data_IF_173609768570
#
_entry.id   IF_173609768570
#
_cell.length_a   1.000
_cell.length_b   1.000
_cell.length_c   1.000
_cell.angle_alpha   90.00
_cell.angle_beta   90.00
_cell.angle_gamma   90.00
#
_symmetry.space_group_name_H-M   'P 1'
#
loop_
_entity.id
_entity.type
_entity.pdbx_description
1 polymer ?
#
# COMPACT_ATOMS: atom_id res chain seq x y z
N UNK A 1 19.68 -16.15 3.86
CA UNK A 1 19.20 -16.17 2.22
C UNK A 1 18.36 -15.03 2.26
N UNK A 2 18.23 -14.24 1.30
CA UNK A 2 17.35 -13.58 1.42
C UNK A 2 15.08 -13.81 1.17
N UNK A 3 14.53 -13.69 1.63
CA UNK A 3 13.43 -14.02 1.67
C UNK A 3 12.48 -12.58 1.15
N UNK A 4 11.94 -12.76 -0.16
CA UNK A 4 11.18 -11.68 -0.61
C UNK A 4 9.85 -12.29 -0.25
N UNK A 5 8.80 -11.39 0.52
CA UNK A 5 7.53 -10.94 0.69
C UNK A 5 7.01 -10.09 -0.29
N UNK A 6 5.61 -10.56 -0.74
CA UNK A 6 4.73 -9.84 -1.53
C UNK A 6 3.34 -8.99 -0.79
N UNK A 7 3.31 -8.03 -0.66
CA UNK A 7 2.17 -7.30 -0.05
C UNK A 7 1.02 -6.62 -0.90
N UNK A 8 0.18 -7.48 -1.16
CA UNK A 8 -0.91 -6.96 -2.03
C UNK A 8 -1.47 -5.87 -1.19
N UNK A 9 -1.72 -4.74 -1.56
CA UNK A 9 -1.90 -3.21 -0.70
C UNK A 9 -2.72 -2.06 -1.62
N UNK A 10 -3.62 -1.44 -1.06
CA UNK A 10 -4.32 -0.38 -1.84
C UNK A 10 -4.08 0.67 -0.93
N UNK A 11 -3.58 1.34 -1.37
CA UNK A 11 -3.22 3.20 -0.50
C UNK A 11 -4.53 3.69 0.18
N UNK A 12 -5.33 3.45 -0.50
CA UNK A 12 -6.73 4.03 0.42
C UNK A 12 -7.49 3.26 1.08
N UNK A 13 -6.60 2.16 1.76
CA UNK A 13 -6.49 0.70 2.37
C UNK A 13 -6.13 1.14 3.73
N UNK A 14 -7.05 1.48 4.76
CA UNK A 14 -6.84 1.94 6.22
C UNK A 14 -5.86 0.39 6.77
N UNK A 15 -6.07 -0.72 6.43
CA UNK A 15 -5.72 -1.99 7.23
C UNK A 15 -4.31 -2.22 6.43
N UNK A 16 -4.53 -1.74 4.93
CA UNK A 16 -2.73 -2.41 4.10
C UNK A 16 -1.84 -0.63 5.30
N UNK A 17 -2.28 0.49 5.61
CA UNK A 17 -1.04 1.01 6.13
C UNK A 17 -1.05 0.34 7.39
N UNK A 18 -1.93 0.41 8.42
CA UNK A 18 -2.07 -0.54 9.66
C UNK A 18 -0.45 -1.96 9.43
N UNK A 19 -0.82 -2.41 8.09
CA UNK A 19 0.03 -3.61 8.00
C UNK A 19 1.37 -3.43 7.64
N UNK A 20 1.73 -1.28 7.68
CA UNK A 20 3.06 -1.43 7.63
C UNK A 20 3.81 -1.72 8.48
N UNK A 21 3.73 -1.57 9.65
CA UNK A 21 4.32 -1.54 11.37
C UNK A 21 4.43 -3.21 11.54
N UNK A 22 4.17 -4.09 11.44
CA UNK A 22 4.52 -5.17 12.09
C UNK A 22 5.03 -6.04 11.01
N UNK A 23 5.07 -5.76 9.21
CA UNK A 23 5.91 -5.83 8.55
C UNK A 23 7.67 -5.44 8.40
N UNK A 24 7.45 -3.75 8.66
CA UNK A 24 8.80 -3.60 8.89
C UNK A 24 9.61 -4.11 9.85
N UNK A 25 8.71 -4.35 11.32
CA UNK A 25 9.44 -4.80 12.72
C UNK A 25 9.63 -6.57 12.41
N UNK A 26 8.74 -7.28 11.47
CA UNK A 26 9.28 -8.46 10.62
C UNK A 26 10.39 -8.38 9.67
N UNK A 27 11.00 -7.32 9.16
CA UNK A 27 11.63 -6.89 8.01
C UNK A 27 13.21 -6.60 8.96
N UNK A 28 13.06 -6.00 10.01
CA UNK A 28 14.01 -5.51 10.79
C UNK A 28 15.20 -6.65 11.11
N UNK A 29 15.24 -7.76 10.90
CA UNK A 29 16.43 -8.60 11.16
C UNK A 29 17.20 -8.61 9.87
N UNK A 30 16.91 -7.81 8.56
CA UNK A 30 17.72 -8.37 7.42
C UNK A 30 17.62 -9.16 6.32
N UNK A 31 16.33 -9.88 6.89
CA UNK A 31 16.52 -11.59 6.42
C UNK A 31 15.30 -11.35 5.14
N UNK A 32 14.43 -10.15 5.45
CA UNK A 32 13.51 -10.19 4.76
C UNK A 32 13.12 -9.29 4.31
N UNK A 33 13.14 -8.97 2.84
CA UNK A 33 12.86 -8.05 1.89
C UNK A 33 11.22 -7.68 1.30
N UNK A 34 10.25 -6.63 1.49
CA UNK A 34 8.97 -6.31 1.23
C UNK A 34 9.08 -5.91 -0.48
N UNK A 35 8.24 -6.51 -0.69
CA UNK A 35 8.13 -6.20 -2.11
C UNK A 35 6.17 -5.63 -2.27
N UNK A 36 6.23 -4.51 -2.45
CA UNK A 36 4.62 -3.95 -2.62
C UNK A 36 4.16 -4.15 -3.79
N UNK A 37 3.19 -4.65 -3.73
CA UNK A 37 1.97 -5.25 -5.07
C UNK A 37 0.96 -4.32 -5.33
N UNK A 38 0.45 -3.53 -6.78
CA UNK A 38 -0.67 -2.75 -6.75
C UNK A 38 -1.92 -3.77 -6.26
N UNK A 39 -2.89 -3.23 -5.72
CA UNK A 39 -4.25 -3.82 -5.72
C UNK A 39 -5.23 -2.82 -6.09
N UNK A 40 -6.03 -2.36 -6.69
CA UNK A 40 -7.01 -1.45 -6.80
C UNK A 40 -8.57 -1.78 -5.70
N UNK A 41 -8.98 -1.52 -4.62
CA UNK A 41 -10.22 -2.13 -4.34
C UNK A 41 -11.48 -1.26 -5.10
N UNK A 42 -10.96 -0.30 -5.52
CA UNK A 42 -12.59 -0.11 -6.47
C UNK A 42 -11.61 1.07 -7.22
N UNK A 43 -11.29 0.31 -8.76
CA UNK A 43 -10.62 0.51 -9.42
C UNK A 43 -12.45 1.56 -10.69
N UNK A 44 -11.17 2.62 -11.69
CA UNK A 44 -11.95 3.14 -12.16
C UNK A 44 -12.77 2.34 -13.18
N UNK A 45 -14.43 2.61 -13.40
CA UNK A 45 -15.02 3.82 -13.16
C UNK A 45 -16.34 3.55 -11.67
N UNK A 46 -15.58 2.26 -11.22
CA UNK A 46 -16.48 1.68 -9.58
C UNK A 46 -16.38 3.39 -8.77
N UNK A 47 -17.52 3.53 -8.22
CA UNK A 47 -17.62 4.61 -7.09
C UNK A 47 -16.71 4.25 -5.61
N UNK A 48 -16.02 5.43 -5.97
CA UNK A 48 -15.27 5.47 -4.47
C UNK A 48 -16.05 5.14 -3.44
N UNK A 49 -15.70 5.59 -2.21
CA UNK A 49 -16.20 5.71 -0.87
C UNK A 49 -16.01 7.54 -0.40
N UNK A 50 -17.05 7.57 0.48
CA UNK A 50 -17.25 8.92 0.70
C UNK A 50 -17.17 8.80 2.43
N UNK A 51 -16.04 9.20 3.07
CA UNK A 51 -15.46 9.61 4.37
C UNK A 51 -17.12 10.00 5.04
N UNK A 52 -18.09 11.03 4.39
CA UNK A 52 -19.21 10.84 5.11
C UNK A 52 -20.07 10.20 5.89
N UNK A 53 -19.94 8.82 4.49
CA UNK A 53 -21.10 7.97 4.60
C UNK A 53 -20.54 7.01 5.39
N UNK A 54 -22.19 6.68 6.23
CA UNK A 54 -22.58 5.55 7.31
C UNK A 54 -21.10 4.25 7.01
N UNK A 55 -21.00 3.90 6.40
CA UNK A 55 -20.08 2.71 6.05
C UNK A 55 -18.55 2.86 6.41
N UNK A 56 -17.74 4.02 6.44
CA UNK A 56 -16.30 4.74 6.87
C UNK A 56 -16.59 4.90 7.84
N UNK A 57 -17.90 5.82 8.31
CA UNK A 57 -18.12 6.65 9.94
C UNK A 57 -18.17 5.08 10.61
N UNK A 58 -18.76 4.17 10.78
CA UNK A 58 -19.07 2.96 11.44
C UNK A 58 -17.51 2.06 11.61
N UNK A 59 -17.07 1.62 10.32
CA UNK A 59 -16.13 0.93 10.16
C UNK A 59 -14.63 1.52 10.97
N UNK A 60 -14.17 2.71 10.57
CA UNK A 60 -13.22 3.33 11.48
C UNK A 60 -13.81 3.62 13.02
N UNK A 61 -14.71 4.03 13.68
CA UNK A 61 -15.24 3.97 15.18
C UNK A 61 -14.73 2.33 15.38
N UNK A 62 -15.10 1.71 14.65
CA UNK A 62 -15.36 0.26 15.01
C UNK A 62 -14.58 -0.80 14.97
N UNK A 63 -13.57 -0.50 13.99
CA UNK A 63 -12.62 -1.29 13.85
C UNK A 63 -11.00 -0.63 13.33
N UNK A 64 -10.97 0.36 12.90
CA UNK A 64 -9.83 1.07 12.47
C UNK A 64 -9.19 1.85 13.51
N UNK A 65 -9.86 2.62 14.21
CA UNK A 65 -9.08 3.24 15.40
C UNK A 65 -8.74 2.33 16.61
N UNK A 66 -9.50 1.32 16.86
CA UNK A 66 -9.16 0.77 17.88
C UNK A 66 -7.82 -0.02 17.18
N UNK A 67 -7.98 -0.64 16.24
CA UNK A 67 -6.66 -1.27 15.55
C UNK A 67 -5.54 -0.72 15.36
N UNK A 68 -5.42 0.55 15.08
CA UNK A 68 -4.32 1.80 15.07
C UNK A 68 -3.97 1.77 16.61
N UNK A 69 -5.02 2.23 17.79
CA UNK A 69 -4.12 2.29 19.11
C UNK A 69 -3.58 1.28 19.47
N UNK A 70 -3.88 0.20 19.51
CA UNK A 70 -3.40 -1.04 20.09
C UNK A 70 -1.67 -1.16 18.80
N UNK A 71 -1.71 -1.01 17.95
CA UNK A 71 -0.40 -1.09 16.72
C UNK A 71 0.41 0.07 17.46
N UNK A 72 0.07 1.32 18.31
CA UNK A 72 0.27 2.36 18.12
C UNK A 72 0.89 3.50 16.65
N UNK A 73 -0.34 3.32 15.81
CA UNK A 73 -0.37 3.77 14.36
C UNK A 73 -0.66 5.42 14.42
N UNK A 74 -0.52 6.51 14.60
CA UNK A 74 -1.11 7.69 14.16
C UNK A 74 -2.22 7.48 12.76
N UNK A 75 -3.40 7.23 12.63
CA UNK A 75 -4.26 7.80 11.32
C UNK A 75 -5.06 8.69 11.44
N UNK A 76 -5.67 8.95 10.58
CA UNK A 76 -7.50 9.58 10.48
C UNK A 76 -7.93 9.37 9.66
N UNK A 77 -9.08 9.02 9.86
CA UNK A 77 -10.20 8.80 8.39
C UNK A 77 -9.92 10.53 7.76
N UNK A 78 -9.16 9.77 6.45
CA UNK A 78 -9.21 11.21 5.58
C UNK A 78 -10.18 11.80 5.05
N UNK A 79 -10.59 13.19 5.21
CA UNK A 79 -11.93 14.46 4.86
C UNK A 79 -11.82 14.21 2.89
N UNK A 80 -11.28 13.99 2.35
CA UNK A 80 -11.00 13.84 0.96
C UNK A 80 -12.56 12.93 0.64
N UNK A 81 -12.89 13.67 -0.12
CA UNK A 81 -14.74 13.52 -0.79
C UNK A 81 -14.69 13.52 -2.21
N UNK A 82 -14.92 12.55 -2.80
CA UNK A 82 -15.31 11.05 -2.55
C UNK A 82 -13.66 10.70 -2.43
N UNK A 83 -13.47 9.38 -1.93
CA UNK A 83 -11.74 8.82 -1.96
C UNK A 83 -11.44 8.98 -3.10
N UNK A 84 -9.96 8.95 -3.40
CA UNK A 84 -9.48 9.08 -4.92
C UNK A 84 -8.98 7.54 -5.40
N UNK A 85 -9.11 7.69 -6.49
CA UNK A 85 -8.60 6.11 -7.31
C UNK A 85 -7.05 6.01 -7.34
N UNK A 86 -6.55 5.09 -6.46
CA UNK A 86 -4.81 4.87 -5.93
C UNK A 86 -4.46 4.77 -7.37
N UNK A 87 -4.60 4.75 -8.59
CA UNK A 87 -4.09 4.34 -9.78
C UNK A 87 -2.94 4.94 -9.94
N UNK A 88 -3.14 6.42 -10.00
CA UNK A 88 -2.28 7.18 -10.34
C UNK A 88 -1.21 7.16 -9.07
N UNK A 89 -1.21 7.05 -7.97
CA UNK A 89 -0.11 6.66 -6.97
C UNK A 89 0.39 5.51 -6.93
N UNK A 90 0.20 4.29 -7.84
CA UNK A 90 0.28 3.02 -7.94
C UNK A 90 1.66 3.85 -9.16
N UNK A 91 1.05 4.21 -10.22
CA UNK A 91 1.85 4.56 -11.41
C UNK A 91 3.23 5.63 -10.39
N UNK A 92 3.21 6.13 -9.77
CA UNK A 92 3.84 6.64 -8.90
C UNK A 92 4.89 6.12 -7.90
N UNK A 93 4.42 5.23 -7.83
CA UNK A 93 5.48 3.88 -7.16
C UNK A 93 5.93 2.60 -7.98
N UNK A 94 5.67 2.62 -9.14
CA UNK A 94 6.51 2.04 -9.93
C UNK A 94 7.62 2.81 -10.50
N UNK A 95 7.66 4.38 -11.04
CA UNK A 95 8.42 5.09 -10.76
C UNK A 95 9.16 5.04 -9.78
N UNK A 96 9.41 5.40 -8.62
CA UNK A 96 9.96 5.48 -7.52
C UNK A 96 10.93 3.80 -7.22
N UNK A 97 10.22 2.83 -7.75
CA UNK A 97 10.60 1.45 -7.45
C UNK A 97 12.00 1.32 -8.84
N UNK A 98 11.94 1.72 -9.71
CA UNK A 98 12.57 1.30 -10.60
C UNK A 98 13.81 2.30 -10.50
N UNK A 99 13.86 3.26 -9.04
CA UNK A 99 15.02 3.98 -8.40
C UNK A 99 14.76 3.56 -7.26
N UNK A 100 15.03 2.15 -6.68
CA UNK A 100 15.17 1.78 -5.98
C UNK A 100 14.40 2.61 -4.43
N UNK A 101 13.58 3.23 -4.20
CA UNK A 101 12.96 3.98 -3.81
C UNK A 101 11.24 3.70 -3.44
N UNK A 102 10.64 2.74 -4.09
CA UNK A 102 9.71 2.33 -4.04
C UNK A 102 8.61 2.22 -2.27
N UNK A 103 9.54 1.14 -1.66
CA UNK A 103 9.83 1.28 0.00
C UNK A 103 9.25 2.33 0.57
N UNK A 104 9.87 3.61 0.74
CA UNK A 104 10.18 4.63 0.96
C UNK A 104 8.92 5.84 0.65
N UNK A 105 8.54 5.39 -0.86
CA UNK A 105 7.37 6.08 -1.74
C UNK A 105 6.03 5.66 -1.37
N UNK A 106 6.13 4.04 -0.57
CA UNK A 106 4.55 3.71 -0.02
C UNK A 106 4.60 4.18 1.48
N UNK A 107 5.43 4.26 2.18
CA UNK A 107 5.48 4.65 3.58
C UNK A 107 4.67 6.16 3.46
N UNK A 108 5.65 7.27 2.39
CA UNK A 108 5.05 8.69 2.38
C UNK A 108 3.52 8.96 1.81
N UNK A 109 3.36 7.63 0.86
CA UNK A 109 1.78 7.91 0.26
C UNK A 109 1.26 7.61 1.71
N UNK A 110 1.17 6.51 2.28
CA UNK A 110 0.27 5.85 2.99
C UNK A 110 0.18 7.62 4.18
N UNK A 111 1.43 8.31 4.67
CA UNK A 111 1.28 9.16 5.77
C UNK A 111 0.90 10.56 4.66
N UNK A 112 0.88 10.59 3.47
CA UNK A 112 0.10 11.43 3.13
C UNK A 112 -1.52 11.60 3.02
N UNK A 113 -2.00 10.43 2.87
CA UNK A 113 -3.24 10.09 2.81
C UNK A 113 -3.78 9.85 4.15
N UNK A 114 -3.18 9.51 5.18
CA UNK A 114 -3.92 9.00 6.43
C UNK A 114 -3.44 9.52 7.64
N UNK A 115 -2.19 10.52 8.01
CA UNK A 115 -1.83 11.12 8.40
C UNK A 115 -2.15 12.62 8.08
N UNK A 116 -1.90 12.85 6.91
CA UNK A 116 -1.57 14.28 6.12
C UNK A 116 -2.62 14.88 5.42
N UNK A 117 -3.41 13.98 5.31
CA UNK A 117 -5.03 13.78 4.91
C UNK A 117 -4.86 14.60 3.53
N UNK A 118 -4.17 14.61 2.86
CA UNK A 118 -3.31 14.77 1.54
C UNK A 118 -4.61 14.41 0.29
N UNK A 119 -4.95 14.42 -0.75
CA UNK A 119 -5.26 13.76 -2.03
C UNK A 119 -4.44 13.45 -2.83
N UNK A 120 -4.37 11.89 -2.41
CA UNK A 120 -3.20 11.39 -3.48
C UNK A 120 -3.62 10.60 -4.77
N UNK A 121 -4.71 11.22 -5.22
CA UNK A 121 -5.65 10.92 -6.73
C UNK A 121 -4.64 12.31 -7.64
N UNK A 122 -4.12 13.32 -7.04
CA UNK A 122 -3.28 14.64 -7.77
C UNK A 122 -2.27 14.93 -7.87
N UNK A 123 -1.47 14.59 -9.19
CA UNK A 123 -0.53 14.80 -9.66
C UNK A 123 0.33 15.54 -9.13
N UNK A 124 -0.25 16.82 -8.45
CA UNK A 124 0.36 18.23 -7.67
C UNK A 124 0.68 17.42 -6.41
N UNK A 125 0.06 16.03 -5.63
CA UNK A 125 0.30 15.91 -4.64
C UNK A 125 1.24 14.79 -4.20
N UNK A 126 1.14 13.91 -5.38
CA UNK A 126 2.60 12.90 -5.66
C UNK A 126 3.58 13.48 -6.43
N UNK A 127 3.77 14.41 -6.71
CA UNK A 127 5.07 15.13 -7.04
C UNK A 127 5.32 15.90 -5.75
N UNK A 128 4.95 16.55 -4.76
CA UNK A 128 5.42 16.91 -3.63
C UNK A 128 5.76 15.81 -2.87
N UNK A 129 5.10 14.63 -2.53
CA UNK A 129 6.11 13.24 -2.06
C UNK A 129 7.01 12.97 -2.77
N UNK A 130 7.17 12.18 -3.90
CA UNK A 130 8.41 12.49 -4.87
C UNK A 130 9.76 13.36 -4.09
N UNK A 131 9.06 14.82 -4.67
CA UNK A 131 9.82 15.93 -3.79
C UNK A 131 10.31 15.49 -3.01
N UNK A 132 9.80 15.10 -1.68
CA UNK A 132 10.27 14.84 -0.36
C UNK A 132 11.66 14.17 -0.54
N UNK A 133 10.99 13.03 -1.55
CA UNK A 133 11.87 11.75 -1.15
C UNK A 133 14.08 11.67 -1.93
N UNK A 134 13.63 12.98 -2.68
CA UNK A 134 14.55 13.76 -3.52
C UNK A 134 14.86 12.51 -5.00
N UNK A 135 13.52 12.21 -5.35
CA UNK A 135 12.97 12.26 -7.18
C UNK A 135 13.26 13.67 -7.99
N UNK A 136 13.07 13.55 -9.35
CA UNK A 136 13.09 14.82 -9.90
C UNK A 136 11.75 14.69 -10.28
N UNK A 137 11.22 16.14 -9.82
CA UNK A 137 9.36 16.03 -9.14
C UNK A 137 9.60 16.57 -10.86
N UNK A 138 9.96 16.82 -11.60
CA UNK A 138 9.69 17.47 -13.17
C UNK A 138 9.45 15.89 -13.86
N UNK A 139 10.46 15.55 -13.91
CA UNK A 139 10.68 13.92 -14.76
C UNK A 139 8.92 13.00 -14.07
N UNK A 140 9.15 13.01 -12.69
CA UNK A 140 7.81 12.82 -12.17
C UNK A 140 6.57 12.83 -12.58
N UNK A 141 6.03 14.28 -12.62
CA UNK A 141 5.07 15.03 -12.93
C UNK A 141 4.89 14.62 -14.43
N UNK A 142 6.27 14.71 -15.21
CA UNK A 142 5.65 14.57 -16.70
C UNK A 142 5.33 12.52 -16.92
N UNK A 143 6.07 12.07 -16.09
CA UNK A 143 5.71 10.16 -16.08
C UNK A 143 4.30 10.14 -16.01
N UNK A 144 3.83 11.03 -14.69
CA UNK A 144 2.54 10.51 -14.04
C UNK A 144 1.32 11.07 -15.36
N UNK A 145 1.81 12.53 -15.77
CA UNK A 145 0.99 12.81 -16.91
C UNK A 145 0.71 12.34 -18.41
N UNK A 146 1.72 11.85 -18.70
CA UNK A 146 2.40 11.07 -19.97
C UNK A 146 1.41 9.69 -19.78
N UNK A 147 1.61 8.82 -18.66
CA UNK A 147 1.02 7.38 -18.05
C UNK A 147 1.99 6.68 -18.50
N UNK A 148 3.30 7.44 -18.24
CA UNK A 148 4.31 6.59 -18.35
C UNK A 148 4.41 4.80 -18.27
N UNK A 149 3.60 4.85 -17.14
CA UNK A 149 3.83 4.06 -15.97
C UNK A 149 2.61 2.84 -15.84
N UNK A 150 1.17 3.74 -16.98
CA UNK A 150 0.15 3.01 -16.82
C UNK A 150 0.02 1.42 -17.15
N UNK A 151 1.45 0.97 -18.42
CA UNK A 151 0.87 -0.29 -18.84
C UNK A 151 1.62 -1.09 -17.40
N UNK A 152 2.56 -1.07 -16.90
CA UNK A 152 3.20 -1.53 -15.61
C UNK A 152 2.39 -1.77 -14.59
N UNK A 153 1.52 -0.63 -14.27
CA UNK A 153 0.40 -1.23 -13.50
C UNK A 153 -0.77 -1.70 -13.65
N UNK A 154 -0.95 -1.50 -14.66
CA UNK A 154 -2.03 -2.76 -15.79
C UNK A 154 -1.77 -4.34 -15.56
N UNK A 155 -0.12 -4.62 -15.90
CA UNK A 155 0.74 -5.60 -15.63
C UNK A 155 0.89 -5.67 -14.24
N UNK A 156 0.77 -5.01 -13.40
CA UNK A 156 0.95 -5.82 -11.52
C UNK A 156 -0.44 -6.02 -11.25
N UNK A 157 -1.54 -5.20 -11.95
CA UNK A 157 -3.04 -5.47 -11.07
C UNK A 157 -3.57 -7.25 -12.18
N UNK A 158 -2.83 -7.57 -13.33
CA UNK A 158 -3.03 -8.63 -13.79
C UNK A 158 -2.62 -9.89 -13.05
N UNK A 159 -1.67 -9.81 -12.44
CA UNK A 159 -0.68 -10.80 -11.80
C UNK A 159 -1.60 -10.85 -10.05
N UNK A 160 -1.96 -9.61 -9.90
CA UNK A 160 -2.93 -9.66 -8.53
C UNK A 160 -3.97 -11.00 -8.63
N UNK A 161 -5.14 -10.70 -10.07
CA UNK A 161 -5.55 -11.54 -10.21
C UNK A 161 -5.26 -13.03 -10.67
N UNK A 162 -4.72 -13.09 -11.22
CA UNK A 162 -3.80 -14.10 -11.44
C UNK A 162 -3.71 -15.17 -11.01
N UNK A 163 -3.24 -14.70 -9.43
CA UNK A 163 -3.17 -14.91 -7.73
C UNK A 163 -4.56 -15.13 -7.31
N UNK A 164 -5.12 -14.89 -7.76
CA UNK A 164 -6.69 -14.25 -7.08
C UNK A 164 -6.39 -13.99 -5.89
N UNK A 165 -6.13 -12.59 -5.72
CA UNK A 165 -6.05 -11.99 -4.87
C UNK A 165 -7.61 -10.42 -4.42
N UNK A 166 -8.50 -10.89 -4.05
CA UNK A 166 -9.62 -10.24 -3.32
C UNK A 166 -9.68 -9.70 -2.10
N UNK A 167 -8.38 -9.73 -0.94
CA UNK A 167 -8.78 -8.79 -0.21
C UNK A 167 -7.44 -8.38 0.16
N UNK A 168 -7.13 -6.80 0.42
CA UNK A 168 -6.17 -6.72 0.96
C UNK A 168 -6.22 -6.01 2.27
N UNK A 169 -4.63 -5.62 2.94
CA UNK A 169 -3.43 -5.84 2.74
C UNK A 169 -3.29 -8.21 2.36
N UNK A 170 -3.05 -8.34 1.92
CA UNK A 170 -2.35 -9.79 1.36
C UNK A 170 -1.22 -9.86 1.55
N UNK A 171 -0.35 -10.70 2.07
CA UNK A 171 1.02 -11.38 2.40
C UNK A 171 1.05 -13.01 1.83
N UNK A 172 1.95 -12.57 0.95
CA UNK A 172 2.39 -13.81 0.42
C UNK A 172 3.85 -14.24 -0.07
N UNK A 173 4.29 -15.26 0.88
CA UNK A 173 5.51 -15.72 0.64
C UNK A 173 5.28 -17.35 0.33
N UNK A 174 6.37 -18.05 -0.92
CA UNK A 174 5.95 -18.96 -1.29
C UNK A 174 5.31 -19.94 -1.72
N UNK A 175 4.08 -19.15 -2.05
CA UNK A 175 3.06 -19.51 -2.34
C UNK A 175 1.95 -19.70 -1.22
N UNK A 176 2.79 -18.93 -0.03
CA UNK A 176 1.72 -19.43 1.62
C UNK A 176 1.26 -17.92 1.59
N UNK A 177 -0.16 -17.79 2.08
CA UNK A 177 -0.74 -16.71 1.58
C UNK A 177 -1.21 -16.20 3.21
N UNK A 178 -1.73 -14.65 3.87
CA UNK A 178 -1.64 -14.36 5.20
C UNK A 178 -2.91 -13.06 4.53
N UNK A 179 -3.69 -13.22 4.89
CA UNK A 179 -5.03 -12.38 4.46
C UNK A 179 -5.00 -11.49 6.01
N UNK A 180 -5.12 -10.21 5.27
CA UNK A 180 -5.59 -8.76 6.51
C UNK A 180 -4.35 -8.27 7.40
N UNK A 181 -4.66 -7.82 8.56
CA UNK A 181 -3.08 -7.17 9.01
C UNK A 181 -2.83 -8.03 9.85
N UNK A 182 -1.08 -8.30 9.84
CA UNK A 182 -0.80 -9.50 10.51
C UNK A 182 -0.47 -9.46 11.56
N UNK A 183 -0.46 -10.45 12.30
CA UNK A 183 0.46 -10.03 13.65
C UNK A 183 1.86 -10.67 13.66
N UNK A 184 2.54 -10.59 14.70
CA UNK A 184 4.15 -10.67 14.35
C UNK A 184 4.05 -12.47 14.89
N UNK A 185 2.98 -12.88 15.30
CA UNK A 185 3.26 -14.18 15.52
C UNK A 185 2.88 -14.85 13.98
N UNK A 186 1.98 -14.68 13.55
CA UNK A 186 1.68 -14.72 12.24
C UNK A 186 2.56 -14.74 10.73
N UNK A 187 3.13 -13.84 10.92
CA UNK A 187 4.16 -13.37 9.96
C UNK A 187 5.62 -14.53 10.31
N UNK A 188 5.96 -14.81 11.70
CA UNK A 188 6.98 -15.66 12.17
C UNK A 188 6.01 -17.32 11.30
N UNK A 189 5.55 -17.48 11.63
CA UNK A 189 4.93 -18.86 11.53
C UNK A 189 4.95 -19.26 10.00
N UNK A 190 4.50 -17.99 9.23
CA UNK A 190 4.60 -17.96 7.89
C UNK A 190 6.13 -18.02 7.13
N UNK A 191 7.11 -17.66 7.63
CA UNK A 191 8.65 -17.53 7.40
C UNK A 191 9.13 -18.68 7.51
N UNK A 192 8.88 -19.44 8.94
CA UNK A 192 9.62 -20.70 9.35
C UNK A 192 9.19 -21.63 8.20
N UNK A 193 7.89 -21.85 8.27
CA UNK A 193 7.61 -22.76 7.02
C UNK A 193 7.80 -22.20 5.62
N UNK A 194 8.80 -21.22 5.25
CA UNK A 194 9.84 -21.29 4.13
C UNK A 194 11.08 -21.89 4.23
N UNK A 195 11.41 -21.50 5.05
CA UNK A 195 12.83 -22.33 5.59
C UNK A 195 12.91 -24.32 5.51
N UNK A 196 11.60 -24.71 5.66
CA UNK A 196 11.55 -26.40 6.46
C UNK A 196 11.53 -26.92 4.60
N UNK A 197 11.43 -26.51 3.64
CA UNK A 197 10.97 -26.69 2.20
C UNK A 197 12.52 -26.97 1.01
N UNK A 198 13.51 -26.36 1.51
CA UNK A 198 14.85 -26.36 1.07
C UNK A 198 15.63 -27.60 1.39
#
# INVERSE_FOLDING_TARGET
MLTTIEVFSDFVCPFCYLAEQPLADAADGGDVQIAWRPFELRPDPTPTLRPEGDYLQSTWQQVVYPMAERLGVPIVLPRVSPQPYSRLAFEGFAYAEERALGQRYTERIFRAFFVKQRDIGKVEILTDVAGELGLDADDFRAALESGRYAEAHQQALRRARELEITVVPTVLVDGRRLEGVPSAEALHRLFDGAVAIG
#
